data_IF_917591015065
#
_entry.id   IF_917591015065
#
_cell.length_a   1.000
_cell.length_b   1.000
_cell.length_c   1.000
_cell.angle_alpha   90.00
_cell.angle_beta   90.00
_cell.angle_gamma   90.00
#
_symmetry.space_group_name_H-M   'P 1'
#
loop_
_entity.id
_entity.type
_entity.pdbx_description
1 polymer ?
#
# COMPACT_ATOMS: atom_id res chain seq x y z
N UNK A 1 15.48 -14.96 0.07
CA UNK A 1 14.68 -14.20 -0.94
C UNK A 1 13.93 -14.04 -0.27
N UNK A 2 13.73 -12.68 0.39
CA UNK A 2 12.22 -12.17 1.31
C UNK A 2 11.52 -11.95 -0.33
N UNK A 3 10.15 -12.86 -0.52
CA UNK A 3 9.31 -12.36 -1.83
C UNK A 3 8.51 -10.95 -1.21
N UNK A 4 8.73 -10.09 -1.43
CA UNK A 4 7.64 -8.77 -1.06
C UNK A 4 6.44 -9.22 -1.36
N UNK A 5 5.60 -9.45 -0.79
CA UNK A 5 3.86 -8.98 -0.34
C UNK A 5 2.99 -8.84 -1.13
N UNK A 6 3.03 -10.24 -1.79
CA UNK A 6 2.11 -10.54 -2.57
C UNK A 6 0.83 -10.78 -1.48
N UNK A 7 0.27 -10.14 -0.66
CA UNK A 7 -0.86 -10.42 0.32
C UNK A 7 -2.03 -10.89 0.01
N UNK A 8 -2.27 -12.42 0.30
CA UNK A 8 -3.47 -12.88 -0.41
C UNK A 8 -4.46 -12.38 -0.49
N UNK A 9 -5.39 -12.28 -1.50
CA UNK A 9 -6.78 -12.00 -1.38
C UNK A 9 -7.66 -12.15 -0.34
N UNK A 10 -8.73 -11.31 0.51
CA UNK A 10 -9.59 -12.00 1.43
C UNK A 10 -10.58 -13.23 0.57
N UNK A 11 -11.08 -12.56 -0.08
CA UNK A 11 -11.69 -13.52 -1.15
C UNK A 11 -11.29 -14.51 -1.84
N UNK A 12 -12.10 -15.71 -2.07
CA UNK A 12 -11.78 -17.06 -2.53
C UNK A 12 -11.49 -17.14 -3.63
N UNK A 13 -10.57 -17.75 -4.69
CA UNK A 13 -10.46 -17.39 -6.03
C UNK A 13 -11.01 -18.90 -6.20
N UNK A 14 -12.24 -19.06 -7.56
CA UNK A 14 -13.39 -19.83 -8.00
C UNK A 14 -14.38 -20.08 -7.24
N UNK A 15 -14.24 -19.32 -6.43
CA UNK A 15 -16.06 -18.61 -5.36
C UNK A 15 -16.79 -17.93 -6.36
N UNK A 16 -17.69 -17.57 -6.16
CA UNK A 16 -19.01 -16.95 -6.87
C UNK A 16 -19.19 -15.94 -5.78
N UNK A 17 -19.16 -14.76 -6.46
CA UNK A 17 -19.28 -13.16 -5.97
C UNK A 17 -20.42 -12.82 -6.38
N UNK A 18 -21.85 -12.24 -5.18
CA UNK A 18 -22.91 -11.27 -5.81
C UNK A 18 -21.95 -9.84 -6.73
N UNK A 19 -22.49 -9.79 -7.98
CA UNK A 19 -22.58 -8.12 -8.54
C UNK A 19 -24.05 -7.94 -8.94
N UNK A 20 -24.36 -6.87 -8.54
CA UNK A 20 -25.87 -6.83 -8.35
C UNK A 20 -26.93 -7.61 -8.37
N UNK A 21 -27.64 -7.93 -9.20
CA UNK A 21 -28.39 -9.18 -9.32
C UNK A 21 -27.76 -10.78 -10.17
N UNK A 22 -26.59 -10.54 -10.17
CA UNK A 22 -25.17 -11.83 -10.93
C UNK A 22 -24.63 -12.39 -10.06
N UNK A 23 -24.31 -13.59 -9.90
CA UNK A 23 -23.28 -14.08 -9.64
C UNK A 23 -22.50 -14.50 -10.96
N UNK A 24 -20.85 -14.03 -9.93
CA UNK A 24 -19.98 -13.34 -10.76
C UNK A 24 -18.71 -14.65 -9.97
N UNK A 25 -18.23 -15.76 -11.36
CA UNK A 25 -17.01 -16.21 -10.58
C UNK A 25 -15.33 -15.65 -10.57
N UNK A 26 -14.69 -15.91 -9.44
CA UNK A 26 -13.65 -15.29 -9.42
C UNK A 26 -12.05 -15.72 -10.06
N UNK A 27 -12.16 -16.16 -11.32
CA UNK A 27 -11.47 -16.99 -11.82
C UNK A 27 -10.47 -16.42 -11.46
N UNK A 28 -9.16 -16.98 -11.66
CA UNK A 28 -7.70 -16.76 -11.91
C UNK A 28 -6.97 -15.45 -12.14
N UNK A 29 -7.73 -15.37 -13.20
CA UNK A 29 -7.32 -13.88 -14.47
C UNK A 29 -8.08 -12.66 -13.62
N UNK A 30 -9.29 -12.81 -13.08
CA UNK A 30 -9.80 -11.64 -12.60
C UNK A 30 -8.96 -11.57 -11.01
N UNK A 31 -8.79 -12.50 -10.07
CA UNK A 31 -8.22 -12.46 -9.10
C UNK A 31 -6.38 -11.70 -9.08
N UNK A 32 -5.98 -12.05 -10.07
CA UNK A 32 -4.75 -11.36 -10.45
C UNK A 32 -5.30 -9.51 -10.54
N UNK A 33 -6.06 -9.37 -11.55
CA UNK A 33 -6.58 -7.98 -11.70
C UNK A 33 -7.17 -7.72 -10.49
N UNK A 34 -7.72 -8.48 -9.70
CA UNK A 34 -8.54 -7.32 -8.19
C UNK A 34 -6.68 -7.12 -7.34
N UNK A 35 -5.73 -7.77 -6.97
CA UNK A 35 -4.81 -8.02 -6.69
C UNK A 35 -3.56 -6.69 -6.96
N UNK A 36 -3.83 -6.49 -8.11
CA UNK A 36 -2.82 -5.40 -8.99
C UNK A 36 -3.95 -4.00 -8.73
N UNK A 37 -5.04 -3.99 -8.57
CA UNK A 37 -6.28 -3.09 -8.71
C UNK A 37 -6.16 -2.47 -7.15
N UNK A 38 -6.39 -3.61 -5.84
CA UNK A 38 -5.96 -3.41 -4.79
C UNK A 38 -4.93 -2.48 -4.35
N UNK A 39 -3.29 -2.91 -4.82
CA UNK A 39 -2.31 -2.30 -4.71
C UNK A 39 -2.21 -0.73 -5.17
N UNK A 40 -2.74 -0.62 -6.48
CA UNK A 40 -2.80 0.89 -6.97
C UNK A 40 -3.82 1.67 -6.45
N UNK A 41 -5.26 1.19 -5.48
CA UNK A 41 -5.82 1.82 -5.13
C UNK A 41 -5.60 2.41 -3.70
N UNK A 42 -4.65 1.35 -3.19
CA UNK A 42 -4.28 1.56 -1.48
C UNK A 42 -3.40 2.98 -1.91
N UNK A 43 -2.35 3.04 -2.87
CA UNK A 43 -1.26 4.00 -2.92
C UNK A 43 -2.67 5.45 -3.58
N UNK A 44 -3.01 5.15 -4.36
CA UNK A 44 -4.25 6.45 -4.31
C UNK A 44 -4.83 6.98 -3.09
N UNK A 45 -5.12 6.06 -2.16
CA UNK A 45 -5.77 6.16 -0.57
C UNK A 45 -4.55 6.59 0.21
N UNK A 46 -3.43 6.78 0.18
CA UNK A 46 -2.44 6.96 1.13
C UNK A 46 -2.12 8.66 0.91
N UNK A 47 -2.08 9.27 -0.77
CA UNK A 47 -1.98 10.15 -0.50
C UNK A 47 -3.41 11.02 -0.88
N UNK A 48 -4.42 10.65 -0.36
CA UNK A 48 -5.73 10.98 -0.14
C UNK A 48 -6.15 11.82 -1.63
N UNK A 49 -6.04 11.36 -2.55
CA UNK A 49 -6.18 11.29 -4.26
C UNK A 49 -7.30 10.51 -4.86
N UNK A 50 -8.19 10.50 -5.72
CA UNK A 50 -9.37 9.75 -6.58
C UNK A 50 -8.53 9.78 -7.64
N UNK A 51 -8.76 8.49 -8.84
CA UNK A 51 -8.47 7.53 -9.83
C UNK A 51 -9.13 7.89 -10.94
N UNK A 52 -9.59 8.17 -11.89
CA UNK A 52 -10.49 7.35 -12.93
C UNK A 52 -10.30 6.57 -13.74
N UNK A 53 -11.52 5.85 -13.92
CA UNK A 53 -11.49 4.61 -14.48
C UNK A 53 -10.40 4.57 -15.62
N UNK A 54 -10.13 5.55 -16.68
CA UNK A 54 -8.99 5.20 -17.55
C UNK A 54 -7.46 5.21 -17.01
N UNK A 55 -7.02 5.79 -16.03
CA UNK A 55 -6.03 5.84 -14.65
C UNK A 55 -5.91 4.32 -14.39
N UNK A 56 -7.08 4.31 -13.48
CA UNK A 56 -6.61 3.09 -12.86
C UNK A 56 -6.37 1.75 -13.98
N UNK A 57 -7.26 1.89 -15.10
CA UNK A 57 -6.69 0.68 -16.37
C UNK A 57 -5.42 0.91 -16.72
N UNK A 58 -4.79 1.59 -16.52
CA UNK A 58 -3.12 2.04 -16.87
C UNK A 58 -2.14 1.71 -16.23
N UNK A 59 -2.53 2.07 -14.74
CA UNK A 59 -2.06 1.24 -13.25
C UNK A 59 -1.74 0.06 -13.60
N UNK A 60 -2.69 -0.35 -13.70
CA UNK A 60 -3.27 -1.90 -14.00
C UNK A 60 -2.42 -2.74 -15.28
N UNK A 61 -1.98 -2.04 -15.71
CA UNK A 61 -1.00 -2.38 -17.20
C UNK A 61 -2.18 -2.81 -18.25
N UNK A 62 -3.57 -2.34 -18.77
CA UNK A 62 -4.51 -2.70 -19.15
C UNK A 62 -4.93 -3.91 -18.68
N UNK A 63 -5.10 -4.65 -17.72
CA UNK A 63 -5.23 -6.04 -17.22
C UNK A 63 -6.78 -6.03 -17.39
N UNK A 64 -7.58 -5.52 -17.27
CA UNK A 64 -9.24 -4.69 -17.03
C UNK A 64 -9.38 -3.48 -18.24
N UNK A 65 -9.86 -3.59 -19.06
CA UNK A 65 -10.64 -2.44 -19.44
C UNK A 65 -11.61 -1.57 -19.07
N UNK A 66 -11.77 -0.08 -18.96
CA UNK A 66 -12.65 0.59 -18.30
C UNK A 66 -13.87 0.53 -18.03
N UNK A 67 -14.47 0.08 -19.64
CA UNK A 67 -16.08 -0.59 -19.99
C UNK A 67 -16.52 -2.02 -19.41
N UNK A 68 -15.08 -2.28 -18.66
CA UNK A 68 -15.53 -3.37 -18.18
C UNK A 68 -15.35 -3.89 -16.55
N UNK A 69 -15.07 -2.61 -15.58
CA UNK A 69 -14.10 -2.94 -14.52
C UNK A 69 -15.52 -2.86 -13.33
N UNK A 70 -16.47 -2.81 -13.96
CA UNK A 70 -17.82 -3.18 -12.77
C UNK A 70 -17.83 -4.39 -12.12
N UNK A 71 -17.28 -5.68 -12.59
CA UNK A 71 -17.27 -6.82 -11.95
C UNK A 71 -15.85 -6.53 -10.91
N UNK A 72 -14.88 -5.90 -11.22
CA UNK A 72 -13.37 -5.98 -10.63
C UNK A 72 -13.81 -5.01 -9.42
N UNK A 73 -14.10 -3.98 -9.96
CA UNK A 73 -14.67 -2.90 -8.87
C UNK A 73 -15.38 -3.62 -7.62
N UNK A 74 -16.11 -4.98 -7.77
CA UNK A 74 -17.20 -5.10 -6.75
C UNK A 74 -15.91 -6.52 -5.97
N UNK A 75 -15.24 -7.16 -6.80
CA UNK A 75 -15.09 -7.73 -6.38
C UNK A 75 -13.86 -7.18 -5.05
N UNK A 76 -13.42 -5.98 -5.46
CA UNK A 76 -12.31 -4.86 -4.71
C UNK A 76 -13.34 -4.53 -3.34
N UNK A 77 -14.47 -4.23 -3.62
CA UNK A 77 -15.37 -3.92 -2.24
C UNK A 77 -15.89 -5.55 -1.41
N UNK A 78 -15.99 -6.50 -2.34
CA UNK A 78 -15.56 -8.19 -1.81
C UNK A 78 -14.62 -8.11 -0.78
N UNK A 79 -13.25 -7.97 -1.06
CA UNK A 79 -12.03 -7.87 -0.23
C UNK A 79 -12.18 -6.92 0.54
N UNK A 80 -12.27 -5.64 0.26
CA UNK A 80 -12.28 -4.80 1.52
C UNK A 80 -13.17 -5.19 2.65
N UNK A 81 -14.30 -6.25 2.16
CA UNK A 81 -15.75 -5.79 3.29
C UNK A 81 -14.99 -7.39 4.03
N UNK A 82 -14.09 -8.21 3.33
CA UNK A 82 -13.90 -9.70 4.12
C UNK A 82 -12.58 -8.92 4.96
N UNK A 83 -12.54 -7.82 4.84
CA UNK A 83 -10.72 -7.38 5.64
C UNK A 83 -11.36 -6.47 6.75
N UNK A 84 -13.00 -5.76 6.84
CA UNK A 84 -13.49 -4.76 7.49
C UNK A 84 -12.65 -3.68 7.40
N UNK A 85 -12.41 -3.27 6.01
CA UNK A 85 -12.18 -2.36 5.42
C UNK A 85 -13.20 -1.26 4.96
N UNK A 86 -12.68 -0.13 4.77
CA UNK A 86 -13.44 0.90 3.99
C UNK A 86 -13.28 0.27 2.43
N UNK A 87 -14.95 0.59 1.75
CA UNK A 87 -14.53 0.17 0.16
C UNK A 87 -13.43 0.83 -0.58
N UNK A 88 -12.24 0.45 -1.14
CA UNK A 88 -11.16 1.23 -2.31
C UNK A 88 -12.08 1.69 -3.33
N UNK A 89 -13.39 0.93 -3.78
CA UNK A 89 -13.81 1.08 -4.88
C UNK A 89 -14.46 2.75 -4.91
N UNK A 90 -14.67 3.44 -3.83
CA UNK A 90 -15.48 4.22 -3.58
C UNK A 90 -14.26 5.60 -4.48
N UNK A 91 -12.67 5.41 -4.50
CA UNK A 91 -11.38 6.36 -5.11
C UNK A 91 -11.55 6.37 -6.35
N UNK A 92 -12.51 5.86 -7.10
CA UNK A 92 -12.34 5.32 -8.50
C UNK A 92 -13.33 6.21 -9.42
N UNK A 93 -13.20 7.26 -10.20
CA UNK A 93 -14.20 8.48 -10.68
C UNK A 93 -14.46 8.34 -11.80
N UNK A 94 -15.42 8.65 -12.15
CA UNK A 94 -15.59 9.00 -13.80
C UNK A 94 -14.42 10.03 -13.82
N UNK A 95 -13.91 10.52 -15.23
CA UNK A 95 -12.94 11.76 -15.55
C UNK A 95 -13.97 12.84 -15.68
N UNK A 96 -15.33 12.53 -16.52
CA UNK A 96 -16.39 13.78 -16.91
C UNK A 96 -17.01 14.33 -15.89
N UNK A 97 -17.48 13.01 -14.33
CA UNK A 97 -18.54 13.70 -13.13
C UNK A 97 -17.53 13.63 -12.07
N UNK A 98 -16.40 13.03 -11.62
CA UNK A 98 -15.68 12.97 -10.76
C UNK A 98 -16.25 12.93 -9.65
N UNK A 99 -17.49 11.47 -10.12
CA UNK A 99 -18.27 10.52 -9.33
C UNK A 99 -18.19 9.49 -9.47
N UNK A 100 -18.64 8.04 -8.77
CA UNK A 100 -18.19 7.31 -9.28
C UNK A 100 -19.57 6.38 -10.36
N UNK A 101 -19.40 5.44 -11.26
CA UNK A 101 -20.33 5.55 -12.41
C UNK A 101 -21.30 4.31 -11.35
N UNK A 102 -22.31 4.58 -9.81
CA UNK A 102 -22.91 4.02 -10.11
C UNK A 102 -24.19 4.30 -9.71
N UNK A 103 -25.53 3.96 -10.12
CA UNK A 103 -27.21 4.89 -9.97
C UNK A 103 -27.08 6.02 -8.49
N UNK A 104 -26.95 4.84 -7.62
CA UNK A 104 -26.88 5.59 -6.04
C UNK A 104 -25.13 5.78 -5.50
N UNK A 105 -25.00 6.67 -5.69
CA UNK A 105 -23.76 7.47 -5.13
C UNK A 105 -23.51 7.95 -4.15
N UNK A 106 -24.03 8.05 -2.96
CA UNK A 106 -24.88 8.68 -1.96
C UNK A 106 -23.69 7.63 -1.00
N UNK A 107 -23.01 6.80 -1.17
CA UNK A 107 -22.37 6.03 0.03
C UNK A 107 -20.67 5.96 -0.33
N UNK A 108 -20.59 7.03 -1.73
CA UNK A 108 -19.02 6.86 -2.37
C UNK A 108 -18.20 7.92 -1.46
N UNK A 109 -19.01 9.32 -1.20
CA UNK A 109 -18.08 10.43 -0.51
C UNK A 109 -17.80 9.84 1.37
N UNK A 110 -18.14 9.41 2.18
CA UNK A 110 -17.77 8.76 3.01
C UNK A 110 -17.25 7.68 3.16
N UNK A 111 -17.20 6.77 2.70
CA UNK A 111 -16.55 5.93 2.41
C UNK A 111 -15.19 5.96 1.47
N UNK A 112 -14.58 7.47 1.03
CA UNK A 112 -14.04 7.78 0.31
C UNK A 112 -12.90 8.26 1.63
N UNK A 113 -13.77 9.06 2.24
CA UNK A 113 -13.12 9.51 3.81
C UNK A 113 -12.47 8.87 4.50
N UNK A 114 -13.24 7.77 4.82
CA UNK A 114 -12.57 6.74 5.38
C UNK A 114 -11.58 6.13 4.77
N UNK A 115 -11.43 5.84 3.34
CA UNK A 115 -10.45 5.45 3.05
C UNK A 115 -9.27 6.06 3.14
N UNK A 116 -9.22 7.73 2.82
CA UNK A 116 -8.27 8.31 3.01
C UNK A 116 -7.73 8.51 4.95
N UNK A 117 -8.50 8.51 5.46
CA UNK A 117 -8.04 8.20 6.86
C UNK A 117 -7.39 7.48 7.55
N UNK A 118 -7.99 5.96 6.95
CA UNK A 118 -7.18 4.40 7.46
C UNK A 118 -5.92 4.22 6.97
N UNK A 119 -5.50 4.73 5.31
CA UNK A 119 -4.26 4.16 4.63
C UNK A 119 -3.14 5.54 4.88
N UNK A 120 -3.77 7.32 4.71
CA UNK A 120 -2.75 7.86 5.13
C UNK A 120 -2.32 8.19 6.32
N UNK A 121 -3.15 7.22 7.58
CA UNK A 121 -2.56 7.66 8.64
C UNK A 121 -1.79 5.96 8.83
N UNK A 122 -1.57 5.06 8.25
CA UNK A 122 -1.03 3.94 8.39
C UNK A 122 0.50 4.36 7.29
N UNK A 123 0.17 5.02 6.41
CA UNK A 123 1.70 5.43 5.73
C UNK A 123 2.62 6.37 6.46
N UNK A 124 2.02 7.47 7.54
CA UNK A 124 2.50 8.04 8.48
C UNK A 124 2.88 7.42 10.04
N UNK A 125 2.23 6.90 9.95
CA UNK A 125 2.86 5.79 11.21
C UNK A 125 3.89 4.84 10.67
N UNK A 126 4.30 4.39 9.55
CA UNK A 126 5.23 3.75 8.95
C UNK A 126 6.50 4.84 8.83
N UNK A 127 5.82 5.92 8.28
CA UNK A 127 7.03 6.79 8.09
C UNK A 127 7.80 6.96 9.67
N UNK A 128 6.89 7.38 10.54
CA UNK A 128 7.78 7.55 11.95
C UNK A 128 8.48 6.77 12.32
N UNK A 129 7.73 5.43 12.53
CA UNK A 129 8.62 4.39 12.62
C UNK A 129 9.78 4.20 12.21
N UNK A 130 10.32 4.07 10.76
CA UNK A 130 11.64 4.12 10.10
C UNK A 130 12.40 5.42 11.00
N UNK A 131 11.81 6.64 10.91
CA UNK A 131 12.79 7.69 11.70
C UNK A 131 13.11 7.64 13.03
N UNK A 132 12.14 6.31 13.90
CA UNK A 132 12.63 5.99 15.17
C UNK A 132 13.69 4.96 15.35
N UNK A 133 13.31 4.21 14.14
CA UNK A 133 14.66 3.44 14.09
C UNK A 133 16.00 3.84 13.15
N UNK A 134 15.97 4.59 12.52
CA UNK A 134 17.00 5.61 11.87
C UNK A 134 17.50 6.25 13.61
N UNK A 135 16.98 6.94 14.08
CA UNK A 135 17.09 7.95 14.82
C UNK A 135 18.36 6.73 16.04
N UNK A 136 17.62 5.78 16.67
CA UNK A 136 17.92 4.65 17.52
C UNK A 136 19.61 4.34 16.82
N UNK A 137 19.73 3.93 15.03
CA UNK A 137 20.89 3.12 14.79
C UNK A 137 22.02 4.44 14.58
N UNK A 138 21.47 5.78 14.92
CA UNK A 138 22.40 6.88 15.02
C UNK A 138 23.25 6.58 16.58
N UNK A 139 22.12 6.94 17.44
CA UNK A 139 22.57 6.63 18.55
C UNK A 139 23.80 5.42 19.17
N UNK A 140 23.14 4.34 18.59
CA UNK A 140 24.00 2.96 18.51
C UNK A 140 25.92 3.39 18.50
N UNK A 141 25.88 3.72 17.06
CA UNK A 141 27.09 4.32 16.45
C UNK A 141 27.96 5.06 17.24
N UNK A 142 27.52 5.89 17.87
CA UNK A 142 27.97 6.75 18.66
C UNK A 142 28.65 6.58 20.17
N UNK A 143 27.93 5.62 20.95
CA UNK A 143 28.83 4.85 21.98
C UNK A 143 30.04 3.93 21.97
N UNK A 144 30.59 3.40 20.94
CA UNK A 144 31.51 2.54 20.27
C UNK A 144 32.99 2.87 20.85
N UNK A 145 32.88 4.44 21.09
CA UNK A 145 34.88 5.29 21.07
C UNK A 145 35.05 5.72 22.03
N UNK A 146 35.08 4.91 23.29
CA UNK A 146 36.32 5.84 24.43
C UNK A 146 36.50 4.57 25.37
N UNK A 147 37.68 4.40 24.73
CA UNK A 147 38.93 3.87 25.83
C UNK A 147 40.07 4.05 24.98
N UNK A 148 40.73 5.82 25.54
CA UNK A 148 42.28 5.69 25.61
C UNK A 148 42.79 5.66 26.81
N UNK A 149 43.59 5.67 26.83
CA UNK A 149 45.09 6.10 27.27
C UNK A 149 46.02 4.85 28.02
N UNK A 150 47.17 4.68 27.93
CA UNK A 150 48.75 5.76 27.86
C UNK A 150 49.98 5.10 27.74
N UNK A 151 50.31 5.79 26.68
CA UNK A 151 52.02 5.06 26.43
C UNK A 151 53.04 5.42 28.10
N UNK A 152 53.61 4.74 27.62
CA UNK A 152 55.02 5.25 28.56
C UNK A 152 56.18 5.35 28.15
N UNK A 153 57.26 5.98 27.86
CA UNK A 153 58.65 6.34 27.09
C UNK A 153 59.32 6.70 28.31
N UNK A 154 60.51 6.15 27.28
CA UNK A 154 62.01 6.26 28.40
C UNK A 154 62.62 4.91 27.86
N UNK A 155 63.94 5.09 27.75
CA UNK A 155 65.39 6.27 27.16
C UNK A 155 66.07 5.04 26.54
N UNK A 156 67.20 5.74 25.85
CA UNK A 156 67.83 6.52 25.79
C UNK A 156 69.49 6.49 25.99
N UNK A 157 69.95 5.87 24.71
CA UNK A 157 71.59 6.44 24.77
C UNK A 157 72.82 5.32 24.72
N UNK A 158 73.66 5.39 23.65
CA UNK A 158 75.12 5.50 23.85
C UNK A 158 75.75 3.83 23.23
N UNK A 159 76.74 3.81 22.66
CA UNK A 159 78.00 4.45 21.83
C UNK A 159 78.29 3.87 20.71
N UNK A 160 78.73 4.14 19.72
CA UNK A 160 79.57 3.79 18.75
C UNK A 160 81.21 3.70 19.47
N UNK A 161 82.05 3.37 18.00
CA UNK A 161 82.29 3.39 16.67
C UNK A 161 82.56 2.08 16.05
#
# INVERSE_FOLDING_TARGET
>A
MSASGEEPLAIVVGARYPVGERQYLLSERLARAVALCREALIEVAEHREVITYGELSDEIAGAVLPRHMGPLLSMIAHDCAARDEPSLASLVVSASTGEVSTPDARWAPPSRQACWDLWSSRSQGAGRARRGAAAAQAGEAASGASAGDAADDSAGGSARP
#
